data_IF_177552177045
#
_entry.id   IF_177552177045
#
_cell.length_a   1.000
_cell.length_b   1.000
_cell.length_c   1.000
_cell.angle_alpha   90.00
_cell.angle_beta   90.00
_cell.angle_gamma   90.00
#
_symmetry.space_group_name_H-M   'P 1'
#
loop_
_entity.id
_entity.type
_entity.pdbx_description
1 polymer ?
#
# COMPACT_ATOMS: atom_id res chain seq x y z
N UNK A 1 16.87 3.43 -14.25
CA UNK A 1 15.74 2.29 -13.95
C UNK A 1 15.34 1.98 -12.23
N UNK A 2 16.17 2.01 -11.68
CA UNK A 2 15.55 1.52 -10.24
C UNK A 2 14.64 2.92 -9.59
N UNK A 3 14.67 4.07 -9.85
CA UNK A 3 13.79 5.09 -9.52
C UNK A 3 12.40 5.17 -10.26
N UNK A 4 12.38 4.67 -11.49
CA UNK A 4 10.96 4.80 -12.06
C UNK A 4 10.05 3.27 -11.90
N UNK A 5 11.49 2.16 -11.11
CA UNK A 5 10.69 0.82 -11.01
C UNK A 5 10.12 1.13 -9.20
N UNK A 6 10.12 2.10 -8.81
CA UNK A 6 10.07 2.23 -7.42
C UNK A 6 9.18 3.22 -7.37
N UNK A 7 8.68 4.08 -8.77
CA UNK A 7 7.56 5.31 -8.56
C UNK A 7 6.32 4.17 -9.03
N UNK A 8 6.87 3.19 -10.20
CA UNK A 8 5.30 2.52 -10.30
C UNK A 8 4.95 1.04 -9.02
N UNK A 9 5.91 0.97 -8.04
CA UNK A 9 5.70 0.37 -7.08
C UNK A 9 4.73 1.03 -6.16
N UNK A 10 5.48 2.23 -5.96
CA UNK A 10 4.59 2.94 -4.78
C UNK A 10 2.77 3.23 -5.22
N UNK A 11 2.87 3.89 -7.06
CA UNK A 11 1.52 3.27 -7.75
C UNK A 11 0.76 2.50 -7.12
N UNK A 12 1.37 1.23 -7.47
CA UNK A 12 0.71 -0.04 -7.63
C UNK A 12 0.27 -0.27 -6.59
N UNK A 13 0.80 0.25 -5.21
CA UNK A 13 0.67 -0.28 -3.44
C UNK A 13 -0.54 0.86 -3.20
N UNK A 14 -0.14 2.14 -3.60
CA UNK A 14 -1.68 2.51 -3.29
C UNK A 14 -2.85 2.01 -4.19
N UNK A 15 -2.84 1.45 -5.14
CA UNK A 15 -3.74 1.18 -6.19
C UNK A 15 -3.98 -0.17 -4.85
N UNK A 16 -3.41 -1.14 -4.44
CA UNK A 16 -4.04 -2.52 -3.89
C UNK A 16 -4.41 -1.28 -2.33
N UNK A 17 -4.19 -0.64 -1.91
CA UNK A 17 -5.05 0.10 -0.75
C UNK A 17 -6.02 0.19 -1.05
N UNK A 18 -6.35 0.68 -2.10
CA UNK A 18 -8.00 1.06 -2.58
C UNK A 18 -8.51 0.03 -2.54
N UNK A 19 -8.08 -0.86 -3.55
CA UNK A 19 -9.09 -2.04 -3.42
C UNK A 19 -8.81 -2.69 -2.69
N UNK A 20 -8.78 -2.61 -1.74
CA UNK A 20 -8.37 -3.78 -0.33
C UNK A 20 -9.49 -2.73 0.65
N UNK A 21 -9.67 -1.48 0.41
CA UNK A 21 -10.45 -0.74 1.27
C UNK A 21 -11.89 -0.85 0.58
N UNK A 22 -12.14 -0.88 -0.70
CA UNK A 22 -13.88 -1.33 -1.15
C UNK A 22 -14.23 -2.52 -0.82
N UNK A 23 -13.07 -3.49 -1.10
CA UNK A 23 -13.23 -5.16 -0.29
C UNK A 23 -13.60 -5.41 0.95
N UNK A 24 -12.68 -4.72 1.69
CA UNK A 24 -13.52 -4.25 3.46
C UNK A 24 -14.51 -3.83 3.47
N UNK A 25 -15.49 -2.58 2.55
CA UNK A 25 -16.06 -2.08 2.91
C UNK A 25 -16.98 -3.27 2.15
N UNK A 26 -17.22 -3.72 0.66
CA UNK A 26 -18.44 -4.67 0.84
C UNK A 26 -18.38 -6.06 1.74
N UNK A 27 -17.09 -6.26 2.33
CA UNK A 27 -17.33 -7.30 3.33
C UNK A 27 -17.83 -7.20 4.38
N UNK A 28 -18.09 -5.71 4.88
CA UNK A 28 -18.54 -5.26 5.86
C UNK A 28 -20.61 -5.30 5.59
N UNK A 29 -20.52 -4.56 4.85
CA UNK A 29 -22.34 -4.53 4.30
C UNK A 29 -22.64 -5.98 4.36
N UNK A 30 -21.84 -7.30 3.77
CA UNK A 30 -22.16 -8.20 3.66
C UNK A 30 -22.37 -9.42 5.04
N UNK A 31 -21.56 -8.68 5.65
CA UNK A 31 -21.03 -9.50 7.03
C UNK A 31 -22.93 -8.87 7.84
N UNK A 32 -23.24 -7.99 7.72
CA UNK A 32 -24.68 -6.95 8.45
C UNK A 32 -25.33 -7.82 8.06
N UNK A 33 -25.55 -8.12 6.82
CA UNK A 33 -26.46 -9.04 6.11
C UNK A 33 -26.53 -10.32 6.29
N UNK A 34 -26.24 -10.78 7.09
CA UNK A 34 -25.33 -12.06 7.53
C UNK A 34 -24.63 -12.95 6.35
N UNK A 35 -24.36 -12.32 4.84
CA UNK A 35 -24.12 -13.35 3.64
C UNK A 35 -22.77 -14.05 4.39
N UNK A 36 -21.71 -13.14 4.66
CA UNK A 36 -20.23 -13.91 5.28
C UNK A 36 -20.32 -13.94 6.26
N UNK A 37 -19.15 -14.84 6.83
CA UNK A 37 -19.14 -14.95 8.09
C UNK A 37 -17.92 -13.78 8.56
N UNK A 38 -17.98 -13.65 9.99
CA UNK A 38 -16.82 -12.58 10.34
C UNK A 38 -15.28 -12.96 10.62
N UNK A 39 -15.14 -14.31 10.03
CA UNK A 39 -13.97 -14.60 9.58
C UNK A 39 -13.56 -14.00 8.29
N UNK A 40 -14.17 -14.33 7.18
CA UNK A 40 -14.24 -13.25 5.64
C UNK A 40 -13.93 -11.91 6.26
N UNK A 41 -14.99 -11.12 7.08
CA UNK A 41 -14.94 -10.16 7.49
C UNK A 41 -13.30 -9.59 8.15
N UNK A 42 -12.39 -10.04 9.18
CA UNK A 42 -11.48 -10.26 9.57
C UNK A 42 -10.25 -10.55 8.62
N UNK A 43 -10.48 -11.65 7.76
CA UNK A 43 -9.44 -11.60 6.54
C UNK A 43 -9.11 -10.65 5.40
N UNK A 44 -10.65 -9.60 5.35
CA UNK A 44 -10.28 -8.80 3.96
C UNK A 44 -9.80 -7.49 5.37
N UNK A 45 -9.65 -7.48 6.57
CA UNK A 45 -9.60 -6.56 7.26
C UNK A 45 -7.73 -6.95 7.21
N UNK A 46 -7.70 -8.42 7.50
CA UNK A 46 -5.89 -8.23 7.39
C UNK A 46 -5.34 -7.90 5.81
N UNK A 47 -6.09 -7.87 4.94
CA UNK A 47 -5.52 -7.95 3.38
C UNK A 47 -5.30 -6.44 3.34
N UNK A 48 -6.42 -6.05 3.88
CA UNK A 48 -5.80 -4.52 3.86
C UNK A 48 -4.90 -3.58 4.53
N UNK A 49 -4.72 -4.19 5.75
CA UNK A 49 -3.60 -4.46 7.08
C UNK A 49 -2.65 -4.62 5.94
N UNK A 50 -2.16 -5.70 5.32
CA UNK A 50 -1.29 -6.20 4.68
C UNK A 50 -0.77 -5.34 3.34
N UNK A 51 -1.84 -4.42 2.70
CA UNK A 51 -1.69 -3.24 1.80
C UNK A 51 -1.25 -1.94 2.49
N UNK A 52 -1.34 -1.43 3.43
CA UNK A 52 -1.08 -0.13 4.00
C UNK A 52 0.49 -0.50 4.57
N UNK A 53 0.44 -2.01 4.84
CA UNK A 53 1.96 -2.22 4.98
C UNK A 53 2.99 -2.12 3.76
N UNK A 54 2.36 -2.58 3.19
CA UNK A 54 3.33 -2.50 1.66
C UNK A 54 3.44 -1.04 1.24
N UNK A 55 2.06 -0.25 1.24
CA UNK A 55 2.40 0.74 0.95
C UNK A 55 3.32 1.85 1.74
N UNK A 56 3.17 2.02 3.24
CA UNK A 56 4.56 2.49 3.55
C UNK A 56 5.62 2.11 3.08
N UNK A 57 6.32 1.24 3.79
CA UNK A 57 7.44 0.19 3.24
C UNK A 57 7.68 0.62 1.78
N UNK A 58 7.27 0.87 0.42
CA UNK A 58 7.09 1.23 -0.70
C UNK A 58 7.55 2.95 -0.87
N UNK A 59 7.12 3.59 0.07
CA UNK A 59 6.81 4.65 0.03
C UNK A 59 8.31 5.23 1.34
N UNK A 60 8.44 4.47 1.84
CA UNK A 60 9.89 4.98 2.60
C UNK A 60 11.26 4.67 1.50
N UNK A 61 10.76 3.48 0.44
CA UNK A 61 11.99 2.96 -0.07
C UNK A 61 12.14 4.31 -1.05
N UNK A 62 11.10 4.90 -1.38
CA UNK A 62 11.07 5.66 -2.64
C UNK A 62 11.85 6.97 -2.29
N UNK A 63 11.24 7.73 -1.02
CA UNK A 63 12.24 8.53 -0.34
C UNK A 63 13.47 8.61 -0.01
N UNK A 64 14.04 7.10 0.20
CA UNK A 64 15.67 6.67 0.36
C UNK A 64 16.48 6.43 -0.98
N UNK A 65 15.73 6.01 -1.77
CA UNK A 65 16.15 6.22 -3.14
C UNK A 65 16.74 7.55 -4.14
N UNK A 66 15.24 8.72 -3.75
CA UNK A 66 15.08 9.82 -3.91
C UNK A 66 16.68 10.48 -3.41
N UNK A 67 16.92 10.07 -1.89
CA UNK A 67 17.89 10.70 -1.21
C UNK A 67 18.94 10.64 -1.86
N UNK A 68 19.12 9.18 -1.77
CA UNK A 68 20.45 8.82 -2.31
C UNK A 68 20.93 9.47 -3.88
N UNK A 69 19.95 8.91 -4.45
CA UNK A 69 20.08 9.85 -6.05
C UNK A 69 20.62 11.65 -5.93
N UNK A 70 20.12 12.17 -4.93
CA UNK A 70 20.27 13.72 -4.24
C UNK A 70 21.81 13.25 -4.33
N UNK A 71 22.09 12.76 -3.25
CA UNK A 71 23.72 12.51 -2.50
C UNK A 71 24.38 12.42 -3.62
N UNK A 72 24.12 11.11 -4.95
CA UNK A 72 24.92 10.65 -6.04
C UNK A 72 25.35 12.28 -6.92
N UNK A 73 24.42 12.95 -7.03
CA UNK A 73 24.10 13.93 -7.97
C UNK A 73 25.00 15.48 -7.60
N UNK A 74 25.51 15.61 -6.19
CA UNK A 74 26.33 16.34 -5.37
C UNK A 74 25.14 17.23 -4.76
N UNK A 75 23.53 17.01 -4.16
CA UNK A 75 22.70 17.76 -3.65
C UNK A 75 22.77 17.35 -2.32
N UNK A 76 22.74 18.10 -1.56
CA UNK A 76 22.95 18.20 -0.13
C UNK A 76 21.68 17.96 0.22
N UNK A 77 21.50 16.80 0.90
CA UNK A 77 20.20 15.56 1.54
C UNK A 77 19.46 16.62 2.51
N UNK A 78 19.71 17.62 2.69
CA UNK A 78 19.16 18.71 3.28
C UNK A 78 17.60 19.74 2.99
#
# INVERSE_FOLDING_TARGET
>A
MQFEEIKESFALSNKAVCLAEESLHNNINLYQEGIVSIHDLLLSQEQLIAAKTNFFSTRYRSHMTYAHLKKIMGGDPR
#
